data_IF_818275353182
#
_entry.id   IF_818275353182
#
_cell.length_a   1.000
_cell.length_b   1.000
_cell.length_c   1.000
_cell.angle_alpha   90.00
_cell.angle_beta   90.00
_cell.angle_gamma   90.00
#
_symmetry.space_group_name_H-M   'P 1'
#
loop_
_entity.id
_entity.type
_entity.pdbx_description
1 polymer ?
#
# COMPACT_ATOMS: atom_id res chain seq x y z
N UNK A 1 3.84 -18.36 -10.54
CA UNK A 1 3.96 -20.04 -11.39
C UNK A 1 3.49 -21.16 -10.62
N UNK A 2 3.66 -22.21 -11.67
CA UNK A 2 3.64 -23.00 -11.45
C UNK A 2 4.93 -24.14 -11.06
N UNK A 3 4.48 -24.86 -9.99
CA UNK A 3 6.07 -25.47 -9.60
C UNK A 3 6.25 -26.69 -10.29
N UNK A 4 5.76 -26.97 -10.95
CA UNK A 4 5.98 -28.41 -11.71
C UNK A 4 5.74 -29.45 -10.52
N UNK A 5 4.93 -29.05 -9.69
CA UNK A 5 4.39 -30.40 -8.49
C UNK A 5 2.98 -30.40 -8.33
N UNK A 6 2.31 -31.12 -8.91
CA UNK A 6 0.84 -31.83 -8.90
C UNK A 6 0.06 -30.18 -9.05
N UNK A 7 -0.76 -29.76 -8.41
CA UNK A 7 -1.56 -28.08 -9.12
C UNK A 7 -1.06 -26.81 -8.27
N UNK A 8 0.44 -27.33 -7.68
CA UNK A 8 1.00 -26.32 -7.22
C UNK A 8 1.07 -25.11 -7.37
N UNK A 9 0.77 -23.98 -7.57
CA UNK A 9 1.19 -22.85 -7.91
C UNK A 9 2.09 -22.06 -6.70
N UNK A 10 2.97 -20.95 -7.12
CA UNK A 10 3.83 -20.29 -6.37
C UNK A 10 3.52 -18.31 -7.06
N UNK A 11 3.04 -17.89 -5.98
CA UNK A 11 3.47 -16.15 -6.44
C UNK A 11 4.90 -15.95 -6.32
N UNK A 12 5.29 -15.30 -7.12
CA UNK A 12 7.09 -14.36 -7.90
C UNK A 12 7.18 -13.50 -6.84
N UNK A 13 6.01 -12.67 -5.76
CA UNK A 13 6.10 -11.85 -5.69
C UNK A 13 5.97 -12.14 -4.09
N UNK A 14 5.42 -12.98 -3.09
CA UNK A 14 5.40 -13.08 -1.90
C UNK A 14 5.75 -14.78 -1.41
N UNK A 15 6.35 -15.61 -2.49
CA UNK A 15 6.38 -17.08 -2.45
C UNK A 15 5.30 -17.87 -1.79
N UNK A 16 4.17 -17.42 -1.97
CA UNK A 16 2.98 -18.20 -1.09
C UNK A 16 2.64 -19.19 -2.01
N UNK A 17 2.69 -20.72 -2.06
CA UNK A 17 2.18 -21.77 -2.29
C UNK A 17 0.70 -22.11 -2.28
N UNK A 18 -0.04 -22.25 -3.41
CA UNK A 18 -1.23 -22.98 -3.06
C UNK A 18 -1.65 -23.81 -4.06
N UNK A 19 -1.92 -25.20 -3.68
CA UNK A 19 -3.07 -25.75 -4.13
C UNK A 19 -3.77 -26.59 -3.71
N UNK A 20 -4.00 -27.55 -4.22
CA UNK A 20 -5.42 -28.07 -4.07
C UNK A 20 -6.91 -27.61 -4.86
N UNK A 21 -6.63 -27.03 -5.79
CA UNK A 21 -7.59 -26.55 -6.49
C UNK A 21 -8.86 -27.23 -6.79
N UNK A 22 -9.98 -26.84 -6.34
CA UNK A 22 -11.37 -27.21 -7.09
C UNK A 22 -11.96 -26.00 -7.73
N UNK A 23 -12.53 -27.20 -8.76
CA UNK A 23 -13.69 -26.14 -9.76
C UNK A 23 -14.16 -25.02 -9.20
N UNK A 24 -13.85 -24.15 -9.59
CA UNK A 24 -14.50 -22.56 -9.34
C UNK A 24 -13.82 -21.60 -8.29
N UNK A 25 -13.00 -22.12 -7.80
CA UNK A 25 -11.90 -21.68 -6.87
C UNK A 25 -11.21 -20.01 -7.89
N UNK A 26 -11.45 -18.78 -7.19
CA UNK A 26 -10.76 -17.68 -7.77
C UNK A 26 -9.02 -17.71 -7.44
N UNK A 27 -7.96 -17.76 -8.67
CA UNK A 27 -6.91 -17.60 -7.96
C UNK A 27 -6.60 -15.93 -6.96
N UNK A 28 -7.19 -14.75 -7.40
CA UNK A 28 -7.23 -13.99 -6.60
C UNK A 28 -7.11 -13.77 -4.94
N UNK A 29 -8.67 -15.02 -4.68
CA UNK A 29 -9.09 -14.67 -3.40
C UNK A 29 -8.65 -15.98 -2.74
N UNK A 30 -8.31 -16.77 -3.46
CA UNK A 30 -7.46 -17.76 -2.50
C UNK A 30 -5.60 -17.14 -2.19
N UNK A 31 -5.32 -16.41 -3.26
CA UNK A 31 -4.13 -15.82 -3.18
C UNK A 31 -4.24 -14.94 -1.44
N UNK A 32 -5.00 -14.17 -1.81
CA UNK A 32 -5.52 -13.12 -0.29
C UNK A 32 -5.80 -14.12 0.34
N UNK A 33 -6.34 -14.63 0.54
CA UNK A 33 -6.83 -15.74 1.77
C UNK A 33 -5.07 -16.30 2.87
N UNK A 34 -4.57 -16.75 1.73
CA UNK A 34 -3.32 -17.51 2.14
C UNK A 34 -2.03 -16.10 2.63
N UNK A 35 -2.19 -15.30 1.65
CA UNK A 35 -0.89 -13.71 1.64
C UNK A 35 -1.92 -12.54 1.67
N UNK A 36 -2.44 -12.28 2.82
CA UNK A 36 -2.93 -11.17 2.91
C UNK A 36 -1.93 -9.77 3.00
N UNK A 37 -0.72 -9.67 2.87
CA UNK A 37 0.12 -9.12 3.07
C UNK A 37 1.29 -9.19 1.60
N UNK A 38 0.69 -9.76 0.51
CA UNK A 38 1.60 -9.56 -0.34
C UNK A 38 1.28 -8.18 -1.34
N UNK A 39 2.84 -7.75 -1.52
CA UNK A 39 2.98 -6.56 -2.70
C UNK A 39 2.23 -6.16 -3.65
N UNK A 40 2.38 -7.33 -4.24
CA UNK A 40 1.72 -7.22 -5.64
C UNK A 40 0.34 -7.23 -5.56
N UNK A 41 -0.47 -8.26 -4.33
CA UNK A 41 -2.03 -7.71 -4.35
C UNK A 41 -2.14 -6.44 -3.47
N UNK A 42 -1.32 -5.97 -2.98
CA UNK A 42 -1.43 -4.38 -1.96
C UNK A 42 -1.18 -3.32 -3.42
N UNK A 43 -0.81 -3.98 -4.49
CA UNK A 43 -0.79 -2.48 -5.59
C UNK A 43 0.76 -1.55 -5.62
N UNK A 44 2.08 -2.32 -4.69
CA UNK A 44 2.96 -2.11 -4.72
C UNK A 44 3.92 -2.08 -6.03
N UNK A 45 5.03 -1.39 -5.88
CA UNK A 45 5.41 -1.44 -6.86
C UNK A 45 6.26 -2.62 -6.84
N UNK A 46 6.33 -3.70 -7.49
CA UNK A 46 7.15 -4.81 -7.48
C UNK A 46 8.16 -5.49 -8.66
N UNK A 47 8.06 -4.19 -9.92
CA UNK A 47 8.65 -4.53 -11.07
C UNK A 47 8.14 -5.40 -11.94
N UNK A 48 6.49 -5.85 -11.88
CA UNK A 48 5.81 -6.86 -12.38
C UNK A 48 5.50 -6.19 -13.88
N UNK A 49 6.08 -6.62 -15.20
CA UNK A 49 5.87 -6.33 -16.22
C UNK A 49 3.99 -7.41 -16.85
N UNK A 50 3.53 -6.47 -17.32
CA UNK A 50 2.21 -7.15 -17.56
C UNK A 50 2.49 -7.74 -18.89
N UNK A 51 1.91 -8.62 -19.21
CA UNK A 51 2.20 -9.08 -20.33
C UNK A 51 0.99 -8.11 -21.95
N UNK A 52 -0.26 -8.22 -20.99
CA UNK A 52 -1.00 -7.17 -22.28
C UNK A 52 -1.19 -5.68 -20.95
N UNK A 53 -0.77 -4.90 -21.05
CA UNK A 53 -1.14 -3.38 -20.72
C UNK A 53 -2.35 -2.91 -20.60
N UNK A 54 -3.22 -3.01 -21.34
CA UNK A 54 -4.60 -2.67 -21.92
C UNK A 54 -5.57 -3.20 -21.16
N UNK A 55 -5.16 -4.64 -20.30
CA UNK A 55 -5.91 -5.61 -20.11
C UNK A 55 -5.09 -6.15 -18.80
N UNK A 56 -5.46 -4.99 -17.62
CA UNK A 56 -4.63 -5.82 -16.49
C UNK A 56 -5.44 -6.65 -15.60
N UNK A 57 -4.84 -7.78 -14.94
CA UNK A 57 -5.82 -8.81 -14.04
C UNK A 57 -6.29 -8.18 -13.05
N UNK A 58 -8.00 -8.61 -12.65
CA UNK A 58 -8.57 -7.78 -11.80
C UNK A 58 -7.92 -8.15 -10.65
N UNK A 59 -7.42 -6.56 -9.91
CA UNK A 59 -6.77 -6.81 -8.15
C UNK A 59 -7.77 -6.46 -7.79
N UNK A 60 -7.35 -7.03 -6.31
CA UNK A 60 -8.68 -6.47 -5.16
C UNK A 60 -8.80 -5.29 -4.87
N UNK A 61 -9.67 -4.56 -4.49
CA UNK A 61 -9.72 -2.98 -3.86
C UNK A 61 -8.45 -3.24 -2.20
N UNK A 62 -8.04 -2.28 -2.58
CA UNK A 62 -6.39 -1.64 -1.89
C UNK A 62 -7.29 -1.70 -0.98
N UNK A 63 -7.69 -2.22 0.34
CA UNK A 63 -7.71 -2.00 1.49
C UNK A 63 -6.45 -1.14 2.05
N UNK A 64 -6.58 0.06 2.04
CA UNK A 64 -5.78 0.71 2.97
C UNK A 64 -5.61 0.48 4.42
N UNK A 65 -4.80 -0.09 5.03
CA UNK A 65 -4.58 -1.09 6.24
C UNK A 65 -3.70 0.25 6.49
N UNK A 66 -3.95 1.24 7.08
CA UNK A 66 -3.08 2.43 7.74
C UNK A 66 -2.36 1.68 8.66
N UNK A 67 -0.96 1.08 8.22
CA UNK A 67 0.18 1.22 9.18
C UNK A 67 0.79 2.12 8.71
N UNK A 68 0.77 3.47 9.56
CA UNK A 68 1.36 4.24 9.19
C UNK A 68 2.69 4.76 10.45
N UNK A 69 3.36 3.65 10.23
CA UNK A 69 4.84 4.72 11.38
C UNK A 69 5.32 5.75 10.84
N UNK A 70 5.51 6.34 9.82
CA UNK A 70 5.78 7.31 9.41
C UNK A 70 5.26 8.15 8.48
N UNK A 71 4.80 8.87 8.57
CA UNK A 71 3.31 9.56 7.59
C UNK A 71 3.63 9.81 6.28
N UNK A 72 2.81 9.51 5.10
CA UNK A 72 2.87 9.39 4.26
C UNK A 72 4.28 10.09 2.84
N UNK A 73 5.21 9.40 2.73
CA UNK A 73 6.60 9.84 1.79
C UNK A 73 5.20 10.22 0.42
N UNK A 74 5.91 10.91 -0.49
CA UNK A 74 5.38 10.74 -1.96
C UNK A 74 4.34 10.86 -2.11
N UNK A 75 2.94 11.60 -1.49
CA UNK A 75 2.15 12.42 -2.13
C UNK A 75 2.59 13.59 -3.29
N UNK A 76 2.43 13.23 -4.58
CA UNK A 76 2.47 14.35 -5.56
C UNK A 76 0.77 15.22 -4.81
N UNK A 77 1.03 16.13 -4.58
CA UNK A 77 -0.41 17.31 -4.50
C UNK A 77 -1.28 16.89 -5.87
N UNK A 78 -2.44 15.95 -5.68
CA UNK A 78 -3.55 16.27 -6.77
C UNK A 78 -3.63 17.54 -6.18
N UNK A 79 -4.03 18.17 -8.00
CA UNK A 79 -4.38 19.64 -7.74
C UNK A 79 -6.05 19.86 -7.50
N UNK A 80 -6.83 18.21 -7.30
CA UNK A 80 -8.12 18.38 -6.73
C UNK A 80 -7.93 18.04 -5.41
N UNK A 81 -7.67 18.66 -4.43
CA UNK A 81 -7.60 18.12 -2.74
C UNK A 81 -9.03 18.71 -2.39
N UNK A 82 -10.10 17.48 -1.86
CA UNK A 82 -11.08 17.96 -1.15
C UNK A 82 -10.87 19.13 -0.76
N UNK A 83 -11.76 20.32 -0.87
CA UNK A 83 -11.56 21.19 0.44
C UNK A 83 -12.48 20.72 1.77
N UNK A 84 -11.24 20.19 3.03
CA UNK A 84 -11.50 19.11 3.87
C UNK A 84 -12.58 20.59 4.55
N UNK A 85 -13.46 20.08 5.09
CA UNK A 85 -14.71 20.58 5.71
C UNK A 85 -13.78 20.91 7.33
N UNK A 86 -13.73 22.42 8.01
CA UNK A 86 -13.41 22.67 8.96
C UNK A 86 -13.61 21.62 10.11
N UNK A 87 -12.39 20.82 10.68
CA UNK A 87 -12.94 19.87 11.88
C UNK A 87 -12.83 20.17 12.82
N UNK A 88 -12.83 21.62 13.26
CA UNK A 88 -13.16 22.35 14.79
C UNK A 88 -14.28 21.65 15.70
N UNK A 89 -14.79 21.26 15.35
CA UNK A 89 -16.16 20.35 16.10
C UNK A 89 -16.00 18.82 16.39
N UNK A 90 -14.94 18.46 15.38
CA UNK A 90 -13.92 16.84 15.91
C UNK A 90 -13.12 17.24 17.66
N UNK A 91 -12.70 18.44 17.37
CA UNK A 91 -11.46 19.49 18.28
C UNK A 91 -10.65 19.29 17.76
N UNK A 92 -9.99 18.82 16.67
CA UNK A 92 -9.08 19.04 15.94
C UNK A 92 -8.28 20.12 15.20
N UNK A 93 -8.07 21.05 16.45
CA UNK A 93 -7.33 22.16 16.29
C UNK A 93 -6.70 22.84 15.49
N UNK A 94 -6.47 23.93 14.19
CA UNK A 94 -5.70 24.39 13.68
C UNK A 94 -4.57 24.15 14.01
N UNK A 95 -3.67 23.86 12.97
CA UNK A 95 -2.00 23.38 13.39
C UNK A 95 -1.62 24.50 13.97
N UNK A 96 -1.25 25.20 14.56
CA UNK A 96 -0.38 26.04 15.56
C UNK A 96 1.05 26.18 15.27
N UNK A 97 1.99 27.11 14.63
CA UNK A 97 3.09 27.09 14.55
C UNK A 97 3.99 26.16 15.27
N UNK A 98 4.75 25.62 14.41
CA UNK A 98 6.17 25.10 16.13
C UNK A 98 6.10 25.82 17.18
N UNK A 99 5.79 25.51 18.66
CA UNK A 99 6.09 26.14 19.46
C UNK A 99 7.65 26.65 19.88
N UNK A 100 8.32 26.22 19.41
CA UNK A 100 9.78 26.39 19.08
C UNK A 100 10.06 26.74 17.83
N UNK A 101 9.72 27.47 16.91
CA UNK A 101 10.26 27.76 15.34
C UNK A 101 11.65 27.77 15.11
N UNK A 102 12.56 28.07 15.89
CA UNK A 102 14.05 28.15 15.68
C UNK A 102 14.87 26.65 15.59
N UNK A 103 14.09 25.84 16.08
CA UNK A 103 14.44 24.27 15.63
C UNK A 103 13.36 23.48 14.76
N UNK A 104 12.63 24.24 14.02
CA UNK A 104 11.78 23.54 13.20
C UNK A 104 12.72 23.28 11.51
N UNK A 105 13.57 23.85 11.32
CA UNK A 105 14.53 23.81 9.76
C UNK A 105 15.81 22.59 10.42
N UNK A 106 16.24 22.19 9.22
CA UNK A 106 16.58 20.99 9.09
C UNK A 106 17.78 21.64 9.67
N UNK A 107 18.48 22.52 9.56
CA UNK A 107 19.85 23.11 9.85
C UNK A 107 19.79 23.17 11.41
N UNK A 108 18.91 23.84 12.02
CA UNK A 108 18.83 23.67 13.37
C UNK A 108 19.17 22.49 14.26
N UNK A 109 17.76 21.14 13.37
CA UNK A 109 18.53 19.68 14.10
C UNK A 109 19.62 19.08 13.95
N UNK A 110 20.43 19.38 12.95
CA UNK A 110 22.05 19.09 13.16
C UNK A 110 22.87 19.70 13.81
N UNK A 111 22.59 20.68 14.41
CA UNK A 111 23.42 21.82 15.29
C UNK A 111 23.30 21.66 16.47
N UNK A 112 22.04 20.60 17.20
CA UNK A 112 21.59 19.65 18.11
C UNK A 112 22.46 18.22 18.27
N UNK A 113 23.25 17.91 17.25
CA UNK A 113 23.96 16.49 17.70
C UNK A 113 25.47 16.84 17.91
#
# INVERSE_FOLDING_TARGET
WYTKSEDICRCAFCNVEVGRWEEGDNPIEEHKKWSKNCSFLKHMDVGNIPVDPSNPPPLPPVERSSYDECGIFNIKKSENCPVIPSLEKLGIQKRYTPAHPAYATLDSRLESF
#
